data_IF_482832281123
#
_entry.id   IF_482832281123
#
_cell.length_a   1.000
_cell.length_b   1.000
_cell.length_c   1.000
_cell.angle_alpha   90.00
_cell.angle_beta   90.00
_cell.angle_gamma   90.00
#
_symmetry.space_group_name_H-M   'P 1'
#
loop_
_entity.id
_entity.type
_entity.pdbx_description
1 polymer ?
#
# COMPACT_ATOMS: atom_id res chain seq x y z
N UNK A 1 9.34 21.03 17.72
CA UNK A 1 8.37 21.56 16.97
C UNK A 1 8.33 21.06 15.68
N UNK A 2 8.96 19.73 14.51
CA UNK A 2 8.77 19.31 13.66
C UNK A 2 7.75 18.44 13.24
N UNK A 3 6.72 18.62 13.63
CA UNK A 3 6.06 16.53 13.26
C UNK A 3 4.66 17.24 12.24
N UNK A 4 4.81 19.08 11.71
CA UNK A 4 3.34 19.17 11.42
C UNK A 4 3.30 19.14 9.67
N UNK A 5 4.26 19.13 8.94
CA UNK A 5 3.96 19.04 7.72
C UNK A 5 3.53 18.13 6.89
N UNK A 6 3.44 16.59 7.32
CA UNK A 6 3.32 15.46 6.07
C UNK A 6 1.44 15.25 6.27
N UNK A 7 0.42 16.09 6.43
CA UNK A 7 -0.91 15.50 6.57
C UNK A 7 -1.55 15.93 5.56
N UNK A 8 -0.93 16.30 3.93
CA UNK A 8 -1.25 16.43 3.06
C UNK A 8 -1.42 15.60 2.07
N UNK A 9 -1.74 14.23 2.12
CA UNK A 9 -1.97 13.43 1.15
C UNK A 9 -2.43 12.01 1.89
N UNK A 10 -3.65 12.33 2.08
CA UNK A 10 -4.87 11.38 2.43
C UNK A 10 -5.94 11.13 1.26
N UNK A 11 -5.95 10.10 1.12
CA UNK A 11 -6.99 9.15 -0.16
C UNK A 11 -7.68 10.55 -1.07
N UNK A 12 -8.01 10.44 -1.98
CA UNK A 12 -8.94 11.63 -2.79
C UNK A 12 -10.05 10.98 -2.97
N UNK A 13 -11.04 11.55 -1.93
CA UNK A 13 -12.52 11.43 -0.87
C UNK A 13 -13.69 12.18 -2.15
N UNK A 14 -13.85 11.62 -2.68
CA UNK A 14 -14.72 12.31 -3.69
C UNK A 14 -15.37 11.29 -5.18
N UNK A 15 -16.69 11.02 -3.97
CA UNK A 15 -17.70 9.71 -4.55
C UNK A 15 -17.64 8.42 -3.88
N UNK A 16 -17.86 8.44 -2.80
CA UNK A 16 -17.76 6.69 -2.17
C UNK A 16 -18.75 5.91 -2.52
N UNK A 17 -20.33 6.42 -2.28
CA UNK A 17 -21.26 5.89 -2.95
C UNK A 17 -21.49 4.89 -4.27
N UNK A 18 -20.99 6.20 -5.11
CA UNK A 18 -21.10 5.13 -6.86
C UNK A 18 -19.96 4.42 -6.67
N UNK A 19 -18.59 5.00 -6.29
CA UNK A 19 -17.24 3.83 -6.39
C UNK A 19 -18.02 2.45 -5.60
N UNK A 20 -18.66 2.36 -4.59
CA UNK A 20 -19.61 0.94 -3.98
C UNK A 20 -19.90 0.45 -5.19
N UNK A 21 -21.18 1.07 -5.69
CA UNK A 21 -22.12 0.56 -6.30
C UNK A 21 -21.07 0.01 -7.85
N UNK A 22 -20.43 0.47 -8.38
CA UNK A 22 -19.59 0.25 -9.01
C UNK A 22 -18.62 -0.75 -9.17
N UNK A 23 -18.10 -0.82 -7.87
CA UNK A 23 -17.18 -2.51 -7.61
C UNK A 23 -18.04 -3.67 -7.49
N UNK A 24 -19.45 -3.32 -6.88
CA UNK A 24 -20.18 -4.50 -6.52
C UNK A 24 -20.93 -4.72 -8.08
N UNK A 25 -21.28 -4.23 -8.82
CA UNK A 25 -21.63 -4.02 -10.39
C UNK A 25 -21.22 -4.53 -11.13
N UNK A 26 -19.21 -4.29 -11.33
CA UNK A 26 -18.35 -4.89 -11.90
C UNK A 26 -18.26 -6.20 -11.48
N UNK A 27 -18.69 -6.19 -10.14
CA UNK A 27 -18.33 -8.29 -9.39
C UNK A 27 -19.57 -9.14 -9.80
N UNK A 28 -20.24 -8.51 -10.07
CA UNK A 28 -21.64 -9.36 -10.77
C UNK A 28 -21.50 -9.74 -12.33
N UNK A 29 -21.12 -8.37 -12.66
CA UNK A 29 -20.51 -8.18 -14.51
C UNK A 29 -19.45 -10.10 -14.45
N UNK A 30 -18.64 -9.50 -14.17
CA UNK A 30 -17.45 -10.83 -13.95
C UNK A 30 -18.45 -12.35 -13.59
N UNK A 31 -19.05 -12.45 -12.89
CA UNK A 31 -19.81 -13.33 -12.43
C UNK A 31 -20.61 -13.91 -13.71
N UNK A 32 -21.15 -13.21 -14.42
CA UNK A 32 -22.08 -13.50 -15.28
C UNK A 32 -21.26 -14.10 -16.63
N UNK A 33 -20.65 -13.03 -16.64
CA UNK A 33 -19.20 -13.68 -17.78
C UNK A 33 -18.30 -15.14 -17.09
N UNK A 34 -18.29 -15.33 -16.05
CA UNK A 34 -17.58 -16.60 -16.02
C UNK A 34 -18.74 -17.92 -16.08
N UNK A 35 -19.69 -17.33 -15.90
CA UNK A 35 -20.69 -18.39 -15.90
C UNK A 35 -21.40 -18.25 -17.99
N UNK A 36 -21.28 -17.39 -18.09
CA UNK A 36 -21.85 -17.71 -19.93
C UNK A 36 -20.23 -18.48 -20.26
N UNK A 37 -19.28 -18.27 -20.16
CA UNK A 37 -18.23 -18.62 -20.64
C UNK A 37 -18.34 -20.31 -20.00
N UNK A 38 -18.34 -20.16 -18.82
CA UNK A 38 -18.31 -21.53 -18.65
C UNK A 38 -19.46 -22.38 -19.93
N UNK A 39 -20.61 -21.61 -19.55
CA UNK A 39 -21.84 -22.67 -20.33
C UNK A 39 -21.78 -22.36 -21.88
N UNK A 40 -21.33 -21.55 -22.52
CA UNK A 40 -20.48 -21.56 -23.71
C UNK A 40 -19.09 -22.90 -24.18
N UNK A 41 -18.71 -23.31 -23.22
CA UNK A 41 -17.72 -23.62 -23.37
C UNK A 41 -17.82 -25.23 -23.30
N UNK A 42 -19.10 -26.01 -21.92
CA UNK A 42 -19.00 -27.15 -22.20
C UNK A 42 -20.87 -26.80 -23.31
N UNK A 43 -21.05 -26.24 -23.74
CA UNK A 43 -22.17 -26.04 -25.16
C UNK A 43 -21.32 -26.71 -26.20
N UNK A 44 -20.05 -25.68 -26.30
CA UNK A 44 -19.29 -25.96 -27.49
C UNK A 44 -18.26 -27.35 -27.47
N UNK A 45 -18.41 -28.06 -26.05
CA UNK A 45 -17.73 -29.00 -26.31
C UNK A 45 -18.52 -30.43 -26.44
N UNK A 46 -19.80 -30.05 -26.11
CA UNK A 46 -20.87 -30.74 -26.64
C UNK A 46 -20.97 -31.32 -27.90
N UNK A 47 -21.20 -30.32 -28.30
CA UNK A 47 -21.60 -29.85 -30.00
C UNK A 47 -20.40 -30.34 -30.79
N UNK A 48 -19.15 -29.91 -30.06
CA UNK A 48 -18.29 -30.82 -31.14
C UNK A 48 -18.05 -32.31 -30.77
N UNK A 49 -18.34 -32.95 -30.03
CA UNK A 49 -18.56 -34.24 -29.72
C UNK A 49 -18.80 -35.09 -30.60
N UNK A 50 -19.73 -34.68 -31.40
CA UNK A 50 -20.33 -35.50 -32.61
C UNK A 50 -19.66 -35.25 -34.09
N UNK A 51 -18.73 -34.58 -34.12
CA UNK A 51 -18.18 -34.02 -35.47
C UNK A 51 -16.21 -34.45 -35.01
N UNK A 52 -16.06 -35.12 -36.24
CA UNK A 52 -14.10 -35.70 -35.86
C UNK A 52 -13.13 -35.07 -36.39
N UNK A 53 -12.90 -33.68 -35.41
CA UNK A 53 -12.27 -32.49 -35.49
C UNK A 53 -11.01 -32.95 -34.80
N UNK A 54 -9.74 -32.12 -35.74
CA UNK A 54 -8.47 -32.43 -35.64
C UNK A 54 -8.08 -31.95 -33.74
N UNK A 55 -6.95 -32.74 -33.47
CA UNK A 55 -6.51 -32.61 -32.10
C UNK A 55 -5.95 -31.01 -32.04
N UNK A 56 -5.80 -30.26 -33.02
CA UNK A 56 -4.96 -29.47 -32.78
C UNK A 56 -6.13 -28.05 -32.72
N UNK A 57 -7.28 -28.07 -32.96
CA UNK A 57 -8.20 -27.67 -33.11
C UNK A 57 -8.88 -27.54 -31.46
N UNK A 58 -8.42 -28.43 -30.70
CA UNK A 58 -9.05 -28.96 -29.36
C UNK A 58 -7.95 -28.27 -28.46
N UNK A 59 -6.37 -28.45 -28.70
CA UNK A 59 -5.68 -27.69 -28.35
C UNK A 59 -6.27 -25.88 -28.21
N UNK A 60 -6.24 -25.62 -29.48
CA UNK A 60 -6.27 -24.32 -29.32
C UNK A 60 -7.03 -23.49 -28.99
N UNK A 61 -8.50 -24.23 -28.71
CA UNK A 61 -9.59 -23.93 -27.89
C UNK A 61 -9.46 -23.75 -26.04
N UNK A 62 -8.29 -24.89 -25.85
CA UNK A 62 -8.08 -24.54 -24.59
C UNK A 62 -7.16 -24.02 -24.09
N UNK A 63 -6.33 -23.60 -25.15
CA UNK A 63 -5.55 -22.12 -24.78
C UNK A 63 -6.33 -20.94 -24.76
N UNK A 64 -7.48 -20.93 -25.84
CA UNK A 64 -8.43 -19.40 -25.66
C UNK A 64 -9.11 -20.05 -24.37
N UNK A 65 -9.67 -20.61 -24.04
CA UNK A 65 -10.15 -21.05 -22.93
C UNK A 65 -8.79 -20.78 -21.08
N UNK A 66 -7.51 -21.05 -21.75
CA UNK A 66 -6.89 -20.52 -20.63
C UNK A 66 -6.53 -18.86 -20.63
N UNK A 67 -6.30 -18.18 -21.51
CA UNK A 67 -6.20 -16.95 -22.01
C UNK A 67 -7.30 -15.87 -21.07
N UNK A 68 -8.57 -16.42 -21.72
CA UNK A 68 -9.37 -15.94 -21.08
C UNK A 68 -9.79 -16.00 -19.59
N UNK A 69 -9.27 -17.02 -18.71
CA UNK A 69 -9.93 -17.12 -17.63
C UNK A 69 -8.40 -16.64 -16.91
N UNK A 70 -7.35 -16.04 -17.11
CA UNK A 70 -6.61 -15.32 -16.44
C UNK A 70 -6.81 -14.20 -16.93
N UNK A 71 -7.52 -13.89 -17.49
CA UNK A 71 -7.87 -12.35 -17.65
C UNK A 71 -8.88 -11.96 -16.70
N UNK A 72 -9.77 -12.76 -16.79
CA UNK A 72 -10.95 -12.24 -15.51
C UNK A 72 -10.47 -12.47 -14.12
N UNK A 73 -9.50 -13.60 -14.20
CA UNK A 73 -8.94 -13.62 -12.69
C UNK A 73 -8.04 -12.62 -12.42
N UNK A 74 -7.54 -12.09 -13.47
CA UNK A 74 -6.59 -10.60 -12.98
C UNK A 74 -7.92 -9.30 -12.52
N UNK A 75 -8.74 -9.06 -13.36
CA UNK A 75 -9.73 -8.72 -13.31
C UNK A 75 -10.67 -8.79 -11.88
N UNK A 76 -11.05 -9.73 -11.45
CA UNK A 76 -11.60 -10.18 -10.02
C UNK A 76 -10.53 -9.59 -9.20
N UNK A 77 -8.99 -10.21 -9.58
CA UNK A 77 -8.06 -9.66 -8.03
C UNK A 77 -8.16 -7.91 -8.21
N UNK A 78 -7.82 -7.82 -9.11
CA UNK A 78 -8.37 -5.99 -9.33
C UNK A 78 -9.36 -5.43 -8.23
N UNK A 79 -10.94 -6.51 -8.74
CA UNK A 79 -12.26 -5.21 -8.24
C UNK A 79 -12.05 -6.29 -6.17
N UNK A 80 -11.27 -7.23 -6.24
CA UNK A 80 -11.38 -7.31 -4.60
C UNK A 80 -10.39 -6.13 -4.27
N UNK A 81 -9.06 -6.07 -5.04
CA UNK A 81 -8.14 -5.03 -3.89
C UNK A 81 -9.40 -3.50 -4.00
N UNK A 82 -9.94 -3.38 -4.60
CA UNK A 82 -10.50 -2.30 -4.87
C UNK A 82 -11.89 -1.96 -3.76
N UNK A 83 -12.37 -2.80 -3.47
CA UNK A 83 -13.64 -3.32 -2.33
C UNK A 83 -12.51 -3.46 -1.18
N UNK A 84 -11.75 -4.00 -1.02
CA UNK A 84 -10.46 -3.56 0.44
C UNK A 84 -10.05 -1.83 0.15
N UNK A 85 -9.89 -1.65 -0.56
CA UNK A 85 -9.80 -0.19 -0.58
C UNK A 85 -10.80 0.92 -0.11
N UNK A 86 -11.72 0.34 -0.71
CA UNK A 86 -13.22 1.27 0.41
C UNK A 86 -13.40 0.31 1.17
N UNK A 87 -13.15 -0.92 1.84
CA UNK A 87 -13.38 -1.18 2.92
C UNK A 87 -12.33 -0.41 3.99
N UNK A 88 -11.21 0.21 3.73
CA UNK A 88 -10.20 0.84 4.98
C UNK A 88 -10.96 1.86 5.25
N UNK A 89 -11.20 2.56 4.02
CA UNK A 89 -11.92 4.17 4.22
C UNK A 89 -13.26 4.18 4.80
N UNK A 90 -14.42 3.14 4.74
CA UNK A 90 -15.54 2.62 5.72
C UNK A 90 -14.99 2.33 7.44
N UNK A 91 -14.41 1.61 7.40
CA UNK A 91 -13.81 1.23 8.91
C UNK A 91 -13.21 2.04 9.65
N UNK A 92 -11.92 2.77 9.54
CA UNK A 92 -11.12 3.13 9.78
C UNK A 92 -11.22 4.91 9.78
N UNK A 93 -12.11 5.45 8.77
CA UNK A 93 -12.59 6.84 8.80
C UNK A 93 -12.81 7.75 9.88
N UNK A 94 -13.88 6.94 10.79
CA UNK A 94 -14.49 7.33 11.95
C UNK A 94 -13.28 7.76 13.21
N UNK A 95 -12.31 6.54 13.13
CA UNK A 95 -10.80 6.47 14.23
C UNK A 95 -9.89 7.56 13.73
N UNK A 96 -9.98 7.61 12.25
CA UNK A 96 -8.77 8.51 11.65
C UNK A 96 -9.27 10.12 11.54
N UNK A 97 -10.85 10.30 11.90
CA UNK A 97 -11.24 11.78 12.20
C UNK A 97 -11.76 12.21 13.61
N UNK A 98 -11.59 11.28 14.18
CA UNK A 98 -11.89 11.46 15.80
C UNK A 98 -10.47 11.86 16.18
N UNK A 99 -9.33 11.25 15.49
CA UNK A 99 -7.61 11.47 16.18
C UNK A 99 -7.84 13.25 15.68
N UNK A 100 -8.04 13.52 14.74
CA UNK A 100 -7.74 14.93 13.77
C UNK A 100 -8.65 15.73 14.65
N UNK A 101 -9.58 15.50 14.26
CA UNK A 101 -10.78 16.65 15.55
C UNK A 101 -10.35 16.98 16.95
N UNK A 102 -9.56 15.85 17.34
CA UNK A 102 -8.86 15.71 18.84
C UNK A 102 -7.73 16.44 18.95
N UNK A 103 -6.65 16.87 17.76
CA UNK A 103 -5.86 17.04 17.43
C UNK A 103 -6.39 18.88 17.85
N UNK A 104 -7.29 18.76 16.66
CA UNK A 104 -8.09 20.53 16.88
C UNK A 104 -8.51 21.07 18.08
N UNK A 105 -8.94 20.53 18.95
CA UNK A 105 -9.70 20.83 19.67
C UNK A 105 -8.30 21.11 20.63
N UNK A 106 -7.08 20.37 20.51
CA UNK A 106 -6.20 20.42 21.71
C UNK A 106 -5.60 21.69 21.39
N UNK A 107 -4.86 21.76 19.55
CA UNK A 107 -4.39 23.62 19.52
C UNK A 107 -5.32 24.19 20.14
N UNK A 108 -6.79 24.31 19.88
CA UNK A 108 -7.51 25.65 20.28
C UNK A 108 -6.91 25.67 21.64
N UNK A 109 -7.20 24.65 22.63
CA UNK A 109 -7.04 24.69 24.05
C UNK A 109 -5.15 25.22 24.35
N UNK A 110 -4.38 25.03 23.40
CA UNK A 110 -3.15 25.44 23.75
C UNK A 110 -3.03 27.08 23.26
N UNK A 111 -3.58 26.98 22.30
CA UNK A 111 -3.55 28.92 21.93
C UNK A 111 -4.51 29.66 22.65
N UNK A 112 -5.92 28.73 23.35
CA UNK A 112 -6.81 29.95 23.84
C UNK A 112 -6.76 29.14 25.22
N UNK A 113 -6.11 29.10 26.15
CA UNK A 113 -5.97 28.28 27.59
C UNK A 113 -7.03 28.42 28.50
N UNK A 114 -8.51 28.58 27.66
CA UNK A 114 -9.60 28.97 28.95
C UNK A 114 -10.31 27.44 29.25
N UNK A 115 -11.35 27.60 30.60
CA UNK A 115 -11.98 26.33 30.70
C UNK A 115 -12.69 25.45 30.13
N UNK A 116 -13.70 26.48 29.19
CA UNK A 116 -14.12 26.19 28.15
C UNK A 116 -13.66 25.15 27.48
N UNK A 117 -12.79 25.37 26.61
CA UNK A 117 -11.78 24.87 25.67
C UNK A 117 -11.32 23.66 26.09
N UNK A 118 -10.94 23.33 27.42
CA UNK A 118 -10.21 22.71 28.06
C UNK A 118 -10.90 21.67 27.94
N UNK A 119 -12.41 21.95 28.53
CA UNK A 119 -13.77 20.87 28.35
C UNK A 119 -14.28 20.57 27.51
N UNK A 120 -14.32 21.33 26.59
CA UNK A 120 -14.50 20.85 25.06
C UNK A 120 -13.38 19.63 24.56
N UNK A 121 -11.95 20.24 24.96
CA UNK A 121 -10.39 19.18 24.36
C UNK A 121 -10.66 17.99 25.59
N UNK A 122 -11.43 17.60 27.02
CA UNK A 122 -11.29 16.28 27.54
C UNK A 122 -12.52 15.90 27.22
N UNK A 123 -13.51 16.16 27.22
CA UNK A 123 -14.74 15.23 26.57
C UNK A 123 -14.66 15.12 24.93
N UNK A 124 -13.88 15.68 23.97
CA UNK A 124 -13.34 14.65 23.00
C UNK A 124 -12.28 13.75 23.02
N UNK A 125 -11.49 13.79 23.27
CA UNK A 125 -10.57 12.63 23.81
C UNK A 125 -10.47 11.63 24.48
N UNK A 126 -11.75 11.46 25.28
CA UNK A 126 -12.34 10.51 26.24
C UNK A 126 -12.09 8.96 25.65
N UNK A 127 -12.51 8.96 24.09
CA UNK A 127 -12.33 7.22 23.58
C UNK A 127 -11.24 7.37 22.81
N UNK A 128 -9.98 8.50 22.70
CA UNK A 128 -9.02 7.96 21.73
C UNK A 128 -8.30 7.11 22.09
N UNK A 129 -8.48 6.29 23.29
CA UNK A 129 -7.83 5.07 23.29
C UNK A 129 -8.06 4.61 22.52
N UNK A 130 -9.05 4.04 21.87
CA UNK A 130 -10.04 3.12 21.14
C UNK A 130 -9.49 3.34 19.73
N UNK A 131 -9.89 4.50 18.95
CA UNK A 131 -9.42 5.30 18.10
C UNK A 131 -8.03 4.56 17.36
N UNK A 132 -7.18 4.77 18.63
CA UNK A 132 -6.06 4.41 18.38
C UNK A 132 -5.55 2.53 18.29
N UNK A 133 -6.15 1.85 18.94
CA UNK A 133 -6.36 0.93 18.89
C UNK A 133 -6.72 -0.36 18.01
N UNK A 134 -7.83 0.44 17.57
CA UNK A 134 -8.27 -0.35 15.78
C UNK A 134 -7.68 0.57 14.84
N UNK A 135 -6.81 1.47 14.67
CA UNK A 135 -5.73 1.51 13.64
C UNK A 135 -4.72 0.40 13.54
N UNK A 136 -4.07 0.42 15.12
CA UNK A 136 -2.88 -0.32 15.53
C UNK A 136 -3.28 -1.65 15.04
N UNK A 137 -4.63 -2.60 15.64
CA UNK A 137 -5.31 -3.96 15.25
C UNK A 137 -5.37 -3.67 13.81
N UNK A 138 -5.67 -2.82 12.65
CA UNK A 138 -5.54 -2.69 11.86
C UNK A 138 -4.57 -3.03 10.78
N UNK A 139 -2.77 -2.36 11.20
CA UNK A 139 -2.49 -2.32 10.76
C UNK A 139 -1.85 -3.79 11.74
N UNK A 140 -1.69 -4.17 12.35
CA UNK A 140 -1.62 -6.13 12.72
C UNK A 140 -1.94 -7.23 12.04
N UNK A 141 -3.13 -6.32 11.21
CA UNK A 141 -4.08 -7.10 10.42
C UNK A 141 -5.26 -8.25 11.81
N UNK A 142 -5.12 -7.81 13.05
CA UNK A 142 -6.03 -8.15 13.88
C UNK A 142 -7.33 -7.79 14.58
N UNK A 143 -7.92 -6.96 13.54
CA UNK A 143 -9.06 -6.27 13.39
C UNK A 143 -10.29 -7.01 12.69
N UNK A 144 -11.25 -8.17 13.55
CA UNK A 144 -12.07 -8.77 13.66
C UNK A 144 -12.74 -8.84 12.43
N UNK A 145 -13.18 -7.25 12.12
CA UNK A 145 -14.21 -7.01 11.21
C UNK A 145 -13.60 -5.58 10.27
N UNK A 146 -12.60 -4.90 10.43
CA UNK A 146 -11.46 -4.23 9.45
C UNK A 146 -10.36 -4.99 8.50
N UNK A 147 -10.51 -5.04 7.56
CA UNK A 147 -9.66 -5.16 6.43
C UNK A 147 -8.20 -5.15 7.05
N UNK A 148 -7.62 -5.79 7.12
CA UNK A 148 -5.97 -5.73 6.84
C UNK A 148 -5.82 -4.46 6.23
N UNK A 149 -4.84 -3.56 6.89
CA UNK A 149 -4.27 -2.39 6.62
C UNK A 149 -2.80 -2.40 5.27
N UNK A 150 -2.31 -3.32 6.02
CA UNK A 150 -0.76 -3.77 5.76
C UNK A 150 -0.84 -4.95 3.85
N UNK A 151 -2.29 -5.76 4.01
CA UNK A 151 -2.08 -6.41 2.82
C UNK A 151 -2.90 -5.84 1.61
N UNK A 152 -3.31 -5.08 1.94
CA UNK A 152 -3.79 -3.77 1.06
C UNK A 152 -2.57 -2.98 0.14
N UNK A 153 -1.67 -2.50 0.94
CA UNK A 153 -0.54 -1.53 0.82
C UNK A 153 -0.34 -2.54 -0.92
N UNK A 154 -0.09 -1.65 -1.77
CA UNK A 154 0.88 -2.16 -3.12
C UNK A 154 2.30 -2.66 -2.63
N UNK A 155 2.14 -4.02 -2.78
CA UNK A 155 3.76 -4.60 -2.46
C UNK A 155 5.24 -4.05 -3.36
N UNK A 156 5.32 -2.70 -3.04
CA UNK A 156 6.39 -2.23 -3.89
C UNK A 156 7.37 -1.66 -2.51
N UNK A 157 8.89 -1.84 -1.85
CA UNK A 157 9.63 -2.11 -1.12
C UNK A 157 9.74 -0.09 -0.82
N UNK A 158 9.80 0.60 -1.66
CA UNK A 158 9.73 2.32 -0.87
C UNK A 158 8.38 2.78 -1.11
N UNK A 159 7.33 2.32 -1.86
CA UNK A 159 5.85 2.82 -1.93
C UNK A 159 5.13 1.92 -0.75
N UNK A 160 5.73 1.05 -0.40
CA UNK A 160 4.92 0.65 1.07
C UNK A 160 4.88 1.47 2.26
N UNK A 161 6.34 1.29 2.32
CA UNK A 161 7.12 2.68 3.44
C UNK A 161 6.43 3.79 3.74
N UNK A 162 6.13 4.50 2.37
CA UNK A 162 5.38 5.99 1.85
C UNK A 162 3.82 5.72 2.41
N UNK A 163 3.44 4.36 2.19
CA UNK A 163 1.84 4.32 2.22
C UNK A 163 1.89 4.12 3.83
N UNK A 164 2.38 3.20 4.27
CA UNK A 164 2.36 3.03 5.68
C UNK A 164 2.13 4.25 6.64
N UNK A 165 3.57 5.22 6.54
CA UNK A 165 3.77 6.13 6.88
C UNK A 165 2.58 7.17 7.72
N UNK A 166 1.57 7.26 6.37
CA UNK A 166 0.26 8.37 6.61
C UNK A 166 -0.29 7.58 8.04
N UNK A 167 -0.32 6.24 7.94
CA UNK A 167 -1.52 5.47 9.13
C UNK A 167 -0.80 5.65 10.41
N UNK A 168 1.14 5.09 10.53
CA UNK A 168 1.97 5.61 11.71
C UNK A 168 1.78 7.07 11.93
N UNK A 169 1.78 7.92 11.43
CA UNK A 169 1.85 9.54 11.23
C UNK A 169 0.76 9.39 12.18
N UNK A 170 -0.56 9.16 11.88
CA UNK A 170 -1.94 9.41 12.70
C UNK A 170 -2.03 8.76 14.33
N UNK A 171 -1.43 7.28 13.87
CA UNK A 171 -1.04 6.43 15.08
C UNK A 171 -0.41 7.08 16.16
N UNK A 172 0.71 8.15 16.21
CA UNK A 172 1.61 9.00 16.57
C UNK A 172 0.77 9.87 17.66
N UNK A 173 -0.26 10.83 16.24
CA UNK A 173 -0.37 11.64 16.64
C UNK A 173 -1.49 11.19 17.88
N UNK A 174 -2.43 10.20 17.54
CA UNK A 174 -3.32 9.98 18.47
C UNK A 174 -2.46 9.68 19.40
N UNK A 175 -1.33 9.10 20.05
CA UNK A 175 -0.77 8.61 21.27
C UNK A 175 -0.37 10.38 21.90
N UNK A 176 0.32 11.47 20.73
CA UNK A 176 0.54 13.02 21.59
C UNK A 176 -0.75 13.17 22.32
N UNK A 177 -1.83 13.29 21.33
CA UNK A 177 -2.98 13.93 22.01
C UNK A 177 -3.48 12.87 23.62
N UNK A 178 -3.43 12.27 23.22
CA UNK A 178 -3.33 11.27 24.46
C UNK A 178 -2.51 11.85 25.52
N UNK A 179 -1.40 11.54 24.99
CA UNK A 179 -0.39 12.07 26.42
C UNK A 179 -0.73 13.74 27.03
N UNK A 180 -0.99 14.60 26.32
CA UNK A 180 -1.87 15.85 26.19
C UNK A 180 -3.22 15.68 27.03
N UNK A 181 -3.83 14.94 26.81
CA UNK A 181 -5.15 14.86 27.70
C UNK A 181 -4.49 14.44 29.21
N UNK A 182 -4.14 13.19 29.43
CA UNK A 182 -3.54 12.57 30.78
C UNK A 182 -2.55 14.39 31.45
N UNK A 183 -1.99 14.96 30.96
CA UNK A 183 -2.12 16.50 31.33
C UNK A 183 -2.30 16.98 32.09
N UNK A 184 -3.46 17.59 31.41
CA UNK A 184 -4.77 18.53 31.33
C UNK A 184 -5.68 17.65 32.19
N UNK A 185 -6.49 16.33 32.15
CA UNK A 185 -7.10 16.11 32.85
C UNK A 185 -6.54 15.78 34.02
N UNK A 186 -5.46 15.01 34.69
CA UNK A 186 -5.51 14.34 35.99
C UNK A 186 -4.26 15.01 36.77
N UNK A 187 -4.76 15.13 37.86
CA UNK A 187 -3.49 15.33 38.68
C UNK A 187 -2.30 14.96 38.78
N UNK A 188 -1.20 15.21 38.88
CA UNK A 188 -0.09 14.71 38.67
C UNK A 188 0.13 13.22 38.97
N UNK A 189 -0.84 12.70 40.58
CA UNK A 189 -0.13 11.35 40.89
C UNK A 189 -0.74 10.69 40.52
N UNK A 190 -1.75 10.27 39.40
CA UNK A 190 -1.78 9.19 38.78
C UNK A 190 -1.43 9.02 37.39
N UNK A 191 -0.81 9.64 37.68
CA UNK A 191 0.21 9.99 35.93
C UNK A 191 1.34 8.90 35.91
N UNK A 192 1.88 8.34 37.30
CA UNK A 192 2.60 7.17 37.40
C UNK A 192 2.28 5.87 37.30
N UNK A 193 1.07 5.52 37.19
CA UNK A 193 0.60 4.18 37.17
C UNK A 193 1.06 3.36 35.60
N UNK A 194 1.76 2.49 35.48
CA UNK A 194 1.65 1.75 34.49
C UNK A 194 0.57 1.54 33.68
N UNK A 195 -0.44 2.00 32.86
CA UNK A 195 -1.63 1.59 32.47
C UNK A 195 -1.83 0.48 31.38
N UNK A 196 -2.62 -0.14 31.39
CA UNK A 196 -3.21 -0.92 30.40
C UNK A 196 -3.04 -1.17 28.88
N UNK A 197 -3.10 0.22 28.45
CA UNK A 197 -3.22 0.85 27.45
C UNK A 197 -1.25 1.30 27.02
N UNK A 198 -0.47 1.61 27.77
CA UNK A 198 0.95 1.93 28.04
C UNK A 198 1.05 0.46 27.12
N UNK A 199 1.15 -1.29 27.88
CA UNK A 199 1.55 -2.38 27.94
C UNK A 199 1.47 -2.79 26.28
N UNK A 200 -0.19 -2.68 26.12
CA UNK A 200 -0.88 -2.88 24.89
C UNK A 200 0.28 -1.99 23.88
N UNK A 201 0.73 -0.45 24.16
CA UNK A 201 1.70 -0.17 22.98
C UNK A 201 2.68 -0.67 22.91
N UNK A 202 3.07 -0.82 23.93
CA UNK A 202 4.69 -1.10 24.17
C UNK A 202 4.91 -2.53 23.32
N UNK A 203 3.77 -3.13 23.66
CA UNK A 203 3.98 -4.96 22.70
C UNK A 203 3.25 -4.81 21.34
N UNK A 204 2.55 -3.78 20.92
CA UNK A 204 1.73 -3.72 19.42
C UNK A 204 3.12 -2.92 18.80
N UNK A 205 3.92 -2.19 18.89
CA UNK A 205 4.82 -1.19 18.48
C UNK A 205 5.99 -2.46 17.75
N UNK A 206 6.65 -3.60 18.91
CA UNK A 206 7.92 -4.53 18.84
C UNK A 206 6.71 -5.49 17.43
N UNK A 207 5.53 -5.69 17.72
CA UNK A 207 4.83 -6.42 16.64
C UNK A 207 4.80 -5.85 15.28
N UNK A 208 4.49 -4.80 15.02
CA UNK A 208 4.24 -3.51 13.73
C UNK A 208 5.57 -3.77 13.26
N UNK A 209 6.43 -3.25 13.84
CA UNK A 209 8.21 -3.39 13.76
C UNK A 209 8.29 -4.93 12.60
N UNK A 210 8.00 -5.59 13.17
CA UNK A 210 8.55 -7.26 12.79
C UNK A 210 7.77 -6.91 11.65
N UNK A 211 6.24 -7.36 11.57
CA UNK A 211 5.26 -7.28 10.87
C UNK A 211 5.94 -6.14 9.19
N UNK A 212 6.04 -5.29 9.81
CA UNK A 212 6.60 -4.55 8.82
C UNK A 212 7.96 -4.85 7.83
N UNK A 213 8.77 -5.11 8.97
CA UNK A 213 9.78 -5.74 8.34
C UNK A 213 9.74 -7.12 7.30
N UNK A 214 9.23 -7.81 7.63
CA UNK A 214 8.78 -9.39 6.94
C UNK A 214 7.74 -8.70 6.13
N UNK A 215 6.66 -7.71 5.57
CA UNK A 215 6.35 -7.50 4.85
C UNK A 215 7.28 -6.98 3.78
N UNK A 216 8.20 -6.08 4.23
CA UNK A 216 8.90 -5.59 3.33
C UNK A 216 9.95 -6.47 2.92
N UNK A 217 10.29 -7.04 3.41
CA UNK A 217 11.31 -8.72 2.69
C UNK A 217 10.24 -9.22 1.51
N UNK A 218 8.98 -9.72 1.71
CA UNK A 218 7.92 -10.40 0.86
C UNK A 218 7.88 -9.70 -0.61
N UNK A 219 7.96 -8.35 -0.11
CA UNK A 219 7.71 -6.81 -1.41
C UNK A 219 8.70 -7.22 -1.84
N UNK A 220 10.47 -7.30 -1.67
CA UNK A 220 11.44 -7.85 -2.35
C UNK A 220 11.00 -8.51 -3.84
N UNK A 221 10.78 -8.01 -4.73
CA UNK A 221 11.05 -8.17 -6.33
C UNK A 221 12.46 -9.10 -6.49
N UNK A 222 12.69 -10.74 -7.25
CA UNK A 222 13.85 -11.62 -7.14
C UNK A 222 15.01 -10.38 -8.18
N UNK A 223 15.79 -10.16 -7.68
CA UNK A 223 16.83 -9.23 -8.49
C UNK A 223 17.33 -10.03 -9.12
N UNK A 224 17.94 -11.44 -9.38
CA UNK A 224 18.06 -12.76 -10.27
C UNK A 224 17.77 -12.23 -11.61
N UNK A 225 16.36 -11.88 -11.58
CA UNK A 225 15.41 -11.79 -13.22
C UNK A 225 15.78 -10.53 -13.97
N UNK A 226 16.44 -9.61 -12.99
CA UNK A 226 16.14 -7.62 -13.58
C UNK A 226 17.20 -8.06 -14.89
N UNK A 227 17.96 -8.89 -15.68
CA UNK A 227 18.43 -8.94 -16.72
C UNK A 227 17.81 -9.21 -18.07
N UNK A 228 17.28 -10.61 -17.50
CA UNK A 228 16.26 -11.33 -18.36
C UNK A 228 14.98 -9.78 -18.96
N UNK A 229 14.75 -9.74 -17.83
CA UNK A 229 12.85 -8.62 -17.95
C UNK A 229 13.90 -7.15 -18.54
N UNK A 230 15.17 -6.65 -18.32
CA UNK A 230 15.25 -5.53 -19.16
C UNK A 230 15.59 -6.16 -20.85
N UNK A 231 16.25 -7.23 -20.83
CA UNK A 231 16.38 -8.15 -22.25
C UNK A 231 15.29 -8.23 -22.86
N UNK A 232 13.82 -8.08 -22.47
CA UNK A 232 12.92 -8.03 -22.87
C UNK A 232 12.16 -6.63 -23.08
N UNK A 233 12.12 -6.03 -22.29
CA UNK A 233 11.91 -4.48 -21.94
C UNK A 233 12.65 -3.92 -23.84
N UNK A 234 13.48 -4.01 -23.98
CA UNK A 234 14.81 -3.44 -24.58
C UNK A 234 14.61 -4.30 -26.30
N UNK A 235 13.74 -5.47 -26.40
CA UNK A 235 13.46 -6.38 -27.77
C UNK A 235 12.21 -5.41 -27.49
N UNK A 236 11.46 -5.37 -26.48
CA UNK A 236 9.88 -4.67 -27.47
C UNK A 236 10.44 -3.35 -27.53
N UNK A 237 11.24 -2.65 -27.26
CA UNK A 237 11.23 -0.99 -27.39
C UNK A 237 12.41 -1.35 -28.74
N UNK A 238 12.87 -1.86 -29.56
CA UNK A 238 13.67 -2.08 -30.58
C UNK A 238 13.42 -1.06 -31.72
N UNK A 239 12.32 -0.67 -31.72
CA UNK A 239 11.56 -0.16 -32.99
C UNK A 239 11.75 1.24 -32.54
N UNK A 240 11.80 1.81 -31.14
CA UNK A 240 11.63 2.71 -30.85
C UNK A 240 12.52 3.81 -30.60
N UNK A 241 12.91 4.78 -30.07
CA UNK A 241 14.25 6.28 -29.66
C UNK A 241 14.82 5.40 -28.80
N UNK A 242 16.10 5.71 -28.79
CA UNK A 242 16.89 5.33 -27.53
C UNK A 242 16.54 5.97 -26.34
N UNK A 243 16.24 7.62 -26.14
CA UNK A 243 15.74 8.06 -25.13
C UNK A 243 14.28 7.36 -24.81
N UNK A 244 13.55 6.66 -25.44
CA UNK A 244 11.86 6.12 -24.99
C UNK A 244 12.37 4.57 -24.45
N UNK A 245 13.20 4.12 -24.90
CA UNK A 245 13.80 2.98 -24.36
C UNK A 245 14.22 2.94 -23.04
N UNK A 246 15.12 3.64 -22.71
CA UNK A 246 15.69 4.57 -21.63
C UNK A 246 15.07 4.53 -20.49
N UNK A 247 14.00 5.24 -20.62
CA UNK A 247 12.33 6.10 -20.43
C UNK A 247 11.68 5.00 -19.88
N UNK A 248 11.28 4.03 -20.59
CA UNK A 248 10.34 2.55 -20.43
C UNK A 248 11.44 1.70 -19.37
N UNK A 249 12.39 1.91 -19.55
CA UNK A 249 13.58 0.77 -18.76
C UNK A 249 13.36 1.48 -17.36
N UNK A 250 13.62 2.18 -17.28
CA UNK A 250 13.85 3.45 -15.77
C UNK A 250 12.33 3.14 -15.31
N UNK A 251 11.46 3.63 -15.82
CA UNK A 251 10.23 3.38 -15.09
C UNK A 251 9.89 2.17 -14.85
N UNK A 252 10.03 0.65 -15.72
CA UNK A 252 9.97 -0.36 -15.25
C UNK A 252 11.09 -0.85 -14.57
N UNK A 253 12.23 -0.19 -14.19
CA UNK A 253 13.04 -0.58 -12.70
C UNK A 253 12.36 0.06 -11.57
N UNK A 254 11.89 1.50 -11.68
CA UNK A 254 11.64 1.99 -10.64
C UNK A 254 10.42 1.62 -9.95
N UNK A 255 9.81 1.05 -11.15
CA UNK A 255 8.40 0.26 -10.82
C UNK A 255 8.11 -0.98 -10.46
N UNK A 256 9.38 -1.92 -10.82
CA UNK A 256 9.27 -3.41 -10.31
C UNK A 256 10.70 -3.14 -9.27
N UNK A 257 11.30 -2.82 -9.46
CA UNK A 257 12.48 -2.72 -8.16
C UNK A 257 13.04 -1.44 -7.45
N UNK A 258 11.84 -1.24 -6.86
CA UNK A 258 11.67 -0.21 -6.04
C UNK A 258 12.89 -0.13 -4.78
N UNK A 259 13.42 -1.11 -4.22
CA UNK A 259 14.04 -1.13 -3.38
C UNK A 259 15.44 0.41 -3.59
N UNK A 260 15.67 0.16 -4.72
CA UNK A 260 17.27 0.64 -5.09
C UNK A 260 17.16 2.13 -6.02
N UNK A 261 17.94 2.92 -6.33
CA UNK A 261 17.94 4.20 -7.46
C UNK A 261 18.19 3.05 -8.79
N UNK A 262 17.48 3.27 -9.58
CA UNK A 262 18.45 2.99 -10.79
C UNK A 262 18.83 4.07 -11.78
N UNK A 263 19.71 4.07 -12.35
CA UNK A 263 20.37 5.45 -13.22
C UNK A 263 20.30 3.93 -14.96
N UNK A 264 20.03 4.74 -15.75
CA UNK A 264 20.02 3.70 -16.96
C UNK A 264 20.75 5.36 -18.08
N UNK A 265 21.72 4.50 -18.78
CA UNK A 265 22.84 5.61 -19.53
C UNK A 265 22.56 4.93 -20.63
N UNK A 266 22.34 6.14 -21.61
CA UNK A 266 21.80 5.75 -22.70
C UNK A 266 23.58 6.11 -23.84
N UNK A 267 23.96 5.01 -24.13
CA UNK A 267 25.44 5.51 -25.36
C UNK A 267 25.41 6.04 -26.98
N UNK A 268 25.58 6.96 -27.18
CA UNK A 268 25.81 7.34 -28.42
C UNK A 268 27.29 6.01 -29.21
N UNK A 269 26.84 5.09 -29.77
CA UNK A 269 27.59 4.66 -30.20
C UNK A 269 28.16 5.65 -32.13
N UNK A 270 29.35 6.26 -32.00
CA UNK A 270 30.04 6.92 -33.23
C UNK A 270 30.62 6.06 -34.33
N UNK A 271 30.42 5.09 -34.09
CA UNK A 271 30.93 3.89 -35.17
C UNK A 271 30.23 2.98 -35.88
N UNK A 272 30.00 3.44 -37.33
CA UNK A 272 29.09 3.03 -38.46
C UNK A 272 28.75 1.47 -38.64
N UNK A 273 29.06 0.58 -37.23
CA UNK A 273 28.77 -0.92 -37.90
C UNK A 273 27.44 -1.18 -37.26
N UNK A 274 27.05 -1.90 -38.25
CA UNK A 274 25.07 -2.22 -38.01
C UNK A 274 25.43 -3.80 -37.73
N UNK A 275 25.56 -3.63 -36.21
CA UNK A 275 24.76 -4.69 -35.12
C UNK A 275 25.18 -4.23 -33.94
N UNK A 276 23.33 -4.40 -33.61
CA UNK A 276 22.21 -4.10 -32.84
C UNK A 276 22.66 -4.73 -31.70
N UNK A 277 23.75 -3.52 -30.74
CA UNK A 277 24.09 -4.23 -29.15
C UNK A 277 24.01 -3.02 -29.03
N UNK A 278 22.58 -2.03 -28.08
CA UNK A 278 22.52 -1.44 -27.29
C UNK A 278 23.01 -0.97 -25.98
N UNK A 279 24.65 -1.00 -26.10
CA UNK A 279 25.00 -0.85 -24.36
C UNK A 279 24.43 0.37 -23.49
N UNK A 280 23.62 -0.55 -23.02
CA UNK A 280 22.72 0.58 -21.87
C UNK A 280 23.37 -0.08 -20.76
N UNK A 281 24.58 0.46 -19.79
CA UNK A 281 24.86 0.53 -18.76
C UNK A 281 23.78 0.91 -17.73
N UNK A 282 23.68 -0.08 -16.23
CA UNK A 282 22.64 0.13 -15.34
C UNK A 282 23.50 -0.16 -14.42
N UNK A 283 24.10 1.43 -13.77
CA UNK A 283 24.87 1.28 -12.51
C UNK A 283 24.24 1.19 -11.17
N UNK A 284 24.28 0.53 -10.11
CA UNK A 284 23.76 0.13 -8.47
C UNK A 284 24.38 1.16 -8.04
N UNK A 285 24.07 1.84 -7.58
CA UNK A 285 24.17 2.77 -6.17
C UNK A 285 24.37 2.14 -5.10
N UNK A 286 25.76 1.39 -4.35
CA UNK A 286 26.20 0.47 -3.79
C UNK A 286 26.31 1.11 -2.44
N UNK A 287 26.15 3.02 -2.17
CA UNK A 287 26.28 3.50 -0.81
C UNK A 287 24.75 3.67 0.07
N UNK A 288 23.97 3.25 -0.52
CA UNK A 288 22.77 3.39 0.25
C UNK A 288 21.75 2.45 1.19
N UNK A 289 22.81 1.19 1.22
CA UNK A 289 22.97 -0.16 2.18
C UNK A 289 23.48 0.90 4.04
N UNK A 290 24.45 1.98 3.79
CA UNK A 290 25.10 2.06 5.63
C UNK A 290 23.96 3.36 5.84
N UNK A 291 23.09 4.02 5.04
CA UNK A 291 22.65 5.14 5.50
C UNK A 291 20.63 5.32 6.22
N UNK A 292 20.55 3.94 5.69
CA UNK A 292 19.38 3.36 6.37
C UNK A 292 19.39 2.56 8.02
N UNK A 293 20.46 3.02 8.30
CA UNK A 293 20.41 2.52 9.79
C UNK A 293 19.54 3.00 10.90
N UNK A 294 18.32 2.50 10.80
CA UNK A 294 17.82 2.62 13.05
C UNK A 294 18.25 3.45 13.68
N UNK A 295 18.05 4.69 13.29
CA UNK A 295 18.88 5.92 14.20
C UNK A 295 18.36 7.41 13.71
N UNK A 296 16.56 7.39 14.08
CA UNK A 296 16.26 8.06 14.30
C UNK A 296 14.97 7.82 14.85
N UNK A 297 14.94 7.08 16.00
CA UNK A 297 13.28 7.04 17.63
C UNK A 297 14.29 6.35 18.42
N UNK A 298 13.55 7.34 19.21
CA UNK A 298 14.23 7.34 20.57
C UNK A 298 15.53 7.40 21.26
N UNK A 299 16.05 8.74 21.32
CA UNK A 299 16.80 8.98 22.48
C UNK A 299 15.49 10.19 23.76
N UNK A 300 15.50 9.27 24.80
CA UNK A 300 14.42 10.21 25.37
C UNK A 300 15.56 10.61 26.53
N UNK A 301 16.00 11.98 26.04
CA UNK A 301 16.49 12.77 26.59
C UNK A 301 15.86 12.45 28.54
N UNK A 302 16.54 12.42 29.57
CA UNK A 302 16.02 12.97 31.18
C UNK A 302 16.25 14.30 30.98
N UNK A 303 15.76 15.21 31.13
CA UNK A 303 15.53 16.63 32.22
C UNK A 303 14.58 16.54 33.34
#
# INVERSE_FOLDING_TARGET
MKVVEGLRHSFPMLDMNRKKRMAIDAGIGIGISIIAFVASNIRQTFDNSGAGKSHQELISHFEQIHEQLEQQKEELESINREIKKLGLSVIYFQHESKIRDSLLTLREYLENSNERNRNIFINKVADVDDSIRVLIDGLLGQNTFGPDIMAIIRCRGRKLRNSVKSVESLVMTGLYVRREYQRISINATEFLKESPFKKYIDTSLIKLEKRFNDKVIECYADEKNVGVEMGSILKATLSQSREVAADSLLEFLEEKYDNKKWIVITQRNNSGDAHCNLPLSVDRDRNFDRIQKFNSLVSFERV
#
